data_IF_712045543453
#
_entry.id   IF_712045543453
#
_cell.length_a   1.000
_cell.length_b   1.000
_cell.length_c   1.000
_cell.angle_alpha   90.00
_cell.angle_beta   90.00
_cell.angle_gamma   90.00
#
_symmetry.space_group_name_H-M   'P 1'
#
loop_
_entity.id
_entity.type
_entity.pdbx_description
1 polymer ?
#
# COMPACT_ATOMS: atom_id res chain seq x y z
N UNK A 1 9.90 16.06 1.77
CA UNK A 1 9.27 14.69 1.46
C UNK A 1 10.82 13.93 0.98
N UNK A 2 11.26 13.06 1.47
CA UNK A 2 12.87 12.30 1.40
C UNK A 2 12.46 11.02 -0.01
N UNK A 3 13.97 11.61 -0.90
CA UNK A 3 13.94 10.82 -2.49
C UNK A 3 13.81 9.58 -1.57
N UNK A 4 14.31 8.91 -0.57
CA UNK A 4 14.95 7.44 -0.49
C UNK A 4 13.88 7.28 0.75
N UNK A 5 13.22 5.99 0.70
CA UNK A 5 12.85 5.61 2.82
C UNK A 5 12.89 4.49 2.60
N UNK A 6 14.10 3.93 3.66
CA UNK A 6 13.81 2.33 3.88
C UNK A 6 12.83 1.95 4.36
N UNK A 7 12.09 2.56 4.76
CA UNK A 7 10.74 2.12 5.84
C UNK A 7 9.19 2.73 5.27
N UNK A 8 8.22 2.55 4.54
CA UNK A 8 7.21 3.08 4.71
C UNK A 8 6.01 2.61 5.54
N UNK A 9 5.83 2.94 6.47
CA UNK A 9 4.71 2.19 7.61
C UNK A 9 3.16 3.16 7.29
N UNK A 10 2.53 2.19 6.63
CA UNK A 10 0.88 2.49 6.42
C UNK A 10 0.39 2.40 7.45
N UNK A 11 -0.33 2.83 8.54
CA UNK A 11 -0.96 2.65 9.42
C UNK A 11 -2.56 1.93 8.89
N UNK A 12 -2.89 2.13 7.35
CA UNK A 12 -4.48 1.65 7.07
C UNK A 12 -4.30 1.75 5.44
N UNK A 13 -5.09 1.06 5.09
CA UNK A 13 -5.84 1.10 3.35
C UNK A 13 -6.66 1.15 3.02
N UNK A 14 -7.40 1.25 2.15
CA UNK A 14 -8.81 1.24 1.99
C UNK A 14 -9.35 1.94 0.91
N UNK A 15 -10.25 1.77 -0.14
CA UNK A 15 -11.10 1.81 -1.30
C UNK A 15 -11.24 3.35 -0.93
N UNK A 16 -11.71 3.84 0.21
CA UNK A 16 -12.39 5.35 0.67
C UNK A 16 -11.32 6.15 0.82
N UNK A 17 -9.57 5.68 0.59
CA UNK A 17 -8.97 6.42 0.75
C UNK A 17 -8.18 6.63 -0.62
N UNK A 18 -8.63 5.40 -1.56
CA UNK A 18 -7.60 5.42 -2.66
C UNK A 18 -8.89 4.39 -3.66
N UNK A 19 -8.88 4.88 -4.50
CA UNK A 19 -9.48 3.92 -5.78
C UNK A 19 -8.32 2.00 -5.53
N UNK A 20 -7.04 2.32 -5.46
CA UNK A 20 -6.19 1.41 -5.46
C UNK A 20 -5.98 0.65 -3.88
N UNK A 21 -6.91 0.98 -2.90
CA UNK A 21 -6.30 0.82 -1.58
C UNK A 21 -5.05 2.24 -0.94
N UNK A 22 -4.60 1.79 -1.57
CA UNK A 22 -3.21 2.83 -1.32
C UNK A 22 -2.57 3.70 -2.40
N UNK A 23 -2.46 5.08 -2.30
CA UNK A 23 -2.33 6.09 -3.36
C UNK A 23 -0.71 5.60 -4.09
N UNK A 24 -0.86 5.70 -5.42
CA UNK A 24 0.56 4.83 -6.07
C UNK A 24 1.32 6.41 -6.09
N UNK A 25 0.86 6.76 -6.11
CA UNK A 25 1.74 8.37 -6.19
C UNK A 25 2.47 8.79 -5.49
N UNK A 26 1.88 8.14 -3.89
CA UNK A 26 2.68 8.58 -2.60
C UNK A 26 3.69 7.35 -2.35
N UNK A 27 3.49 6.16 -2.91
CA UNK A 27 4.10 4.61 -2.58
C UNK A 27 5.09 4.52 -3.34
N UNK A 28 5.52 5.36 -4.37
CA UNK A 28 5.75 5.37 -5.64
C UNK A 28 5.79 3.95 -6.59
N UNK A 29 4.63 3.47 -6.24
CA UNK A 29 5.00 2.17 -6.69
C UNK A 29 3.56 1.47 -7.64
N UNK A 30 3.55 0.70 -8.85
CA UNK A 30 2.53 0.52 -9.04
C UNK A 30 2.09 -1.17 -9.48
N UNK A 31 3.36 -1.98 -9.86
CA UNK A 31 3.92 -3.42 -9.86
C UNK A 31 2.33 -3.43 -11.27
N UNK A 32 2.31 -2.81 -12.36
CA UNK A 32 1.72 -3.24 -13.28
C UNK A 32 2.45 -3.70 -14.66
N UNK A 33 2.29 -4.80 -14.94
CA UNK A 33 2.92 -5.75 -16.22
C UNK A 33 3.50 -4.97 -17.46
N UNK A 34 4.42 -4.89 -17.48
CA UNK A 34 5.05 -4.20 -18.69
C UNK A 34 5.37 -2.71 -18.55
N UNK A 35 5.08 -1.78 -17.32
CA UNK A 35 5.39 -0.93 -17.40
C UNK A 35 6.12 0.04 -16.49
N UNK A 36 7.19 0.85 -16.92
CA UNK A 36 8.06 1.40 -16.38
C UNK A 36 7.47 2.08 -15.22
N UNK A 37 8.69 1.95 -14.09
CA UNK A 37 7.80 2.42 -12.88
C UNK A 37 9.46 3.50 -12.42
N UNK A 38 9.32 4.89 -12.46
CA UNK A 38 9.85 5.61 -11.58
C UNK A 38 10.60 5.46 -10.57
N UNK A 39 9.79 5.14 -9.58
CA UNK A 39 9.95 4.66 -8.36
C UNK A 39 10.43 5.64 -7.36
N UNK A 40 9.82 6.32 -7.42
CA UNK A 40 9.92 8.06 -6.78
C UNK A 40 8.57 8.09 -5.96
N UNK A 41 8.83 8.08 -4.46
CA UNK A 41 9.94 8.17 -4.01
C UNK A 41 10.31 7.16 -3.62
N UNK A 42 11.81 6.36 -3.44
CA UNK A 42 12.53 5.12 -3.42
C UNK A 42 11.80 4.73 -2.05
N UNK A 43 11.26 3.73 -2.46
CA UNK A 43 10.74 2.90 -0.69
C UNK A 43 11.29 1.49 -0.89
N UNK A 44 11.85 1.09 0.01
CA UNK A 44 12.73 -0.19 -0.09
C UNK A 44 11.83 -1.21 0.35
N UNK A 45 10.88 -0.60 1.75
CA UNK A 45 10.04 -1.74 2.29
C UNK A 45 8.61 -0.79 2.61
N UNK A 46 7.52 -1.55 2.22
CA UNK A 46 6.22 -0.68 2.46
C UNK A 46 5.35 -1.85 3.69
N UNK A 47 5.46 -1.46 4.68
CA UNK A 47 4.41 -2.31 5.83
C UNK A 47 2.70 -1.81 5.93
N UNK A 48 2.04 -2.68 5.72
CA UNK A 48 0.42 -1.83 5.71
C UNK A 48 0.55 -2.71 7.07
N UNK A 49 -0.47 -1.67 7.99
CA UNK A 49 -0.96 -2.05 9.60
C UNK A 49 -2.14 -2.48 9.93
N UNK A 50 -3.11 -1.99 8.81
CA UNK A 50 -4.67 -2.56 8.82
C UNK A 50 -5.36 -2.07 7.37
N UNK A 51 -6.36 -2.47 7.55
CA UNK A 51 -7.67 -2.23 6.39
C UNK A 51 -8.33 -1.48 6.89
N UNK A 52 -9.09 -0.29 6.30
CA UNK A 52 -10.33 0.75 6.62
C UNK A 52 -11.65 -0.34 7.04
N UNK A 53 -12.32 0.46 7.98
CA UNK A 53 -13.79 0.04 8.32
C UNK A 53 -14.82 0.46 7.15
N UNK A 54 -14.11 1.44 6.36
CA UNK A 54 -15.16 1.44 5.32
C UNK A 54 -14.63 0.94 3.98
N UNK A 55 -13.72 0.42 4.13
CA UNK A 55 -13.88 -0.84 2.65
C UNK A 55 -14.40 -1.81 2.74
N UNK A 56 -15.06 -2.11 3.81
CA UNK A 56 -15.30 -3.80 4.05
C UNK A 56 -15.10 -4.23 3.20
N UNK A 57 -13.74 -4.85 4.28
CA UNK A 57 -12.79 -6.28 3.76
C UNK A 57 -12.37 -5.75 2.29
N UNK A 58 -12.20 -4.73 1.88
CA UNK A 58 -11.80 -4.39 0.16
C UNK A 58 -10.24 -4.38 0.68
N UNK A 59 -9.03 -5.51 0.62
CA UNK A 59 -8.14 -5.30 0.94
C UNK A 59 -7.11 -4.81 -0.32
N UNK A 60 -8.21 -4.31 -1.81
CA UNK A 60 -7.12 -3.87 -2.86
C UNK A 60 -5.77 -3.18 -3.00
N UNK A 61 -5.28 -3.54 -3.79
CA UNK A 61 -3.67 -2.86 -3.14
C UNK A 61 -3.01 -3.24 -2.24
N UNK A 62 -3.08 -3.83 -1.05
CA UNK A 62 -2.61 -4.73 0.10
C UNK A 62 -0.91 -5.28 -0.55
N UNK A 63 -0.91 -6.09 -1.79
CA UNK A 63 -0.04 -6.58 -2.45
C UNK A 63 0.86 -5.63 -2.42
N UNK A 64 0.54 -4.22 -3.33
CA UNK A 64 1.65 -3.56 -3.03
C UNK A 64 3.06 -3.18 -2.07
N UNK A 65 2.24 -3.83 -0.95
CA UNK A 65 3.31 -3.82 0.59
C UNK A 65 3.81 -4.77 0.79
N UNK A 66 4.93 -5.18 1.15
CA UNK A 66 6.07 -5.98 1.33
C UNK A 66 5.57 -6.75 2.75
N UNK A 67 5.57 -6.28 3.39
CA UNK A 67 4.81 -7.58 4.50
C UNK A 67 3.32 -6.37 5.41
N UNK A 68 2.94 -6.90 5.75
CA UNK A 68 1.57 -6.66 6.55
C UNK A 68 1.26 -7.58 7.89
N UNK A 69 0.15 -7.23 8.92
CA UNK A 69 -0.02 -7.78 9.83
C UNK A 69 -1.13 -8.64 10.28
N UNK A 70 -1.15 -10.37 10.63
CA UNK A 70 -2.12 -10.85 11.19
C UNK A 70 -3.12 -9.99 11.00
N UNK A 71 -3.96 -9.09 11.81
CA UNK A 71 -4.44 -8.21 11.63
C UNK A 71 -5.32 -7.56 10.74
N UNK A 72 -4.53 -7.18 9.86
CA UNK A 72 -4.99 -6.85 8.51
C UNK A 72 -5.23 -8.11 7.64
N UNK A 73 -4.52 -8.84 7.39
CA UNK A 73 -5.11 -10.11 7.21
C UNK A 73 -6.53 -10.93 7.16
N UNK A 74 -6.85 -10.88 8.76
CA UNK A 74 -8.06 -11.52 9.32
C UNK A 74 -9.31 -10.10 9.37
N UNK A 75 -8.59 -9.14 8.27
CA UNK A 75 -10.13 -8.40 8.06
C UNK A 75 -10.25 -8.02 6.43
N UNK A 76 -9.81 -9.12 5.59
CA UNK A 76 -9.94 -9.21 4.07
C UNK A 76 -11.06 -10.56 4.49
N UNK A 77 -11.93 -10.23 3.36
CA UNK A 77 -13.16 -10.49 2.70
C UNK A 77 -13.17 -11.24 1.97
#
# INVERSE_FOLDING_TARGET
PFDAIDILVIKEIGKNFSGTGMDTNVVGRLMIPRMAEDHKPDVAVIAVLNISDESHGNAAGIGLGNVTTLRAVNRID
#
